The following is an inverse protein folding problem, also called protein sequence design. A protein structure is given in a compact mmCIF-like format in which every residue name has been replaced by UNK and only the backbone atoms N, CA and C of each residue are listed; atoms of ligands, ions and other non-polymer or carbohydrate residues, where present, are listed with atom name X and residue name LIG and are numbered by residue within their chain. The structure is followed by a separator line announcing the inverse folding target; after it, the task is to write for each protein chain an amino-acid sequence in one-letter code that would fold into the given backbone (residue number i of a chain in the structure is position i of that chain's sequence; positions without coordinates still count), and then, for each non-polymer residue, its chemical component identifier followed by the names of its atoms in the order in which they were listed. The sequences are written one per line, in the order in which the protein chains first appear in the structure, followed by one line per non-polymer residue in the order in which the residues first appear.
data_IF_664977215477
#
_entry.id   IF_664977215477
#
_cell.length_a   1.000
_cell.length_b   1.000
_cell.length_c   1.000
_cell.angle_alpha   90.00
_cell.angle_beta   90.00
_cell.angle_gamma   90.00
#
_symmetry.space_group_name_H-M   'P 1'
#
loop_
_entity.id
_entity.type
_entity.pdbx_description
1 polymer ?
#
# COMPACT_ATOMS: atom_id res chain seq x y z
N UNK A 1 11.79 -4.29 13.59
CA UNK A 1 12.63 -3.95 12.64
C UNK A 1 12.30 -2.62 12.11
N UNK A 2 13.87 -1.83 12.28
CA UNK A 2 14.06 -0.28 11.64
C UNK A 2 14.96 -0.61 10.56
N UNK A 3 14.19 1.40 10.03
CA UNK A 3 14.35 0.87 8.56
C UNK A 3 15.92 1.04 8.50
N UNK A 4 16.25 0.17 7.29
CA UNK A 4 17.49 0.26 6.99
C UNK A 4 18.00 1.37 5.98
N UNK A 5 19.23 2.18 6.02
CA UNK A 5 19.53 3.23 4.90
C UNK A 5 20.68 2.86 4.36
N UNK A 6 20.69 2.60 3.42
CA UNK A 6 21.82 2.22 2.49
C UNK A 6 22.18 3.81 1.49
N UNK A 7 23.48 3.95 1.77
CA UNK A 7 23.72 5.75 0.80
C UNK A 7 24.85 5.02 -0.37
N UNK A 8 24.28 5.35 -1.30
CA UNK A 8 25.48 5.31 -2.49
C UNK A 8 26.02 6.59 -3.31
N UNK A 9 26.64 6.42 -4.65
CA UNK A 9 26.80 8.10 -4.64
C UNK A 9 26.36 9.04 -5.09
N UNK A 10 24.90 8.91 -6.08
CA UNK A 10 23.52 9.20 -6.02
C UNK A 10 22.84 9.59 -5.77
N UNK A 11 22.22 8.17 -4.97
CA UNK A 11 21.09 8.35 -4.81
C UNK A 11 21.23 7.54 -2.72
N UNK A 12 20.18 7.35 -2.41
CA UNK A 12 20.10 6.85 -0.93
C UNK A 12 18.99 5.85 -0.88
N UNK A 13 18.55 4.83 -0.62
CA UNK A 13 17.59 3.43 -0.59
C UNK A 13 17.66 3.69 0.72
N UNK A 14 16.41 3.92 1.45
CA UNK A 14 15.64 3.27 2.49
C UNK A 14 14.62 2.70 2.46
N UNK A 15 14.99 1.57 3.13
CA UNK A 15 14.01 -0.11 3.22
C UNK A 15 13.60 -0.14 4.53
N UNK A 16 12.00 0.03 4.85
CA UNK A 16 11.55 -0.29 5.85
C UNK A 16 11.01 -1.70 6.02
N UNK A 17 11.57 -2.34 6.92
CA UNK A 17 11.19 -3.82 6.72
C UNK A 17 9.44 -4.38 7.17
N UNK A 18 9.01 -3.02 8.40
CA UNK A 18 7.77 -2.93 8.70
C UNK A 18 6.82 -3.26 7.86
N UNK A 19 7.04 -2.54 6.47
CA UNK A 19 6.17 -1.53 5.65
C UNK A 19 6.37 -3.22 4.66
N UNK A 20 7.26 -3.94 4.46
CA UNK A 20 7.87 -4.62 3.45
C UNK A 20 6.36 -5.94 3.69
N UNK A 21 5.98 -6.22 2.33
CA UNK A 21 4.70 -7.43 2.03
C UNK A 21 5.12 -8.68 1.09
N UNK A 22 6.69 -8.85 0.99
CA UNK A 22 7.37 -9.16 0.16
C UNK A 22 6.80 -9.49 -1.55
N UNK A 23 6.30 -8.06 -1.85
CA UNK A 23 5.89 -8.11 -3.44
C UNK A 23 6.70 -8.98 -4.05
N UNK A 24 7.69 -8.67 -4.13
CA UNK A 24 9.10 -9.41 -4.88
C UNK A 24 9.39 -8.64 -5.81
N UNK A 25 8.67 -7.44 -6.34
CA UNK A 25 9.50 -6.17 -7.58
C UNK A 25 10.54 -5.75 -7.12
N UNK A 26 11.47 -5.50 -5.78
CA UNK A 26 12.76 -5.55 -5.84
C UNK A 26 13.46 -6.10 -6.55
N UNK A 27 13.33 -7.55 -5.60
CA UNK A 27 14.29 -9.23 -6.78
C UNK A 27 14.15 -8.98 -7.67
N UNK A 28 12.89 -9.20 -8.19
CA UNK A 28 12.18 -9.20 -10.00
C UNK A 28 12.74 -8.53 -10.82
N UNK A 29 12.79 -7.34 -10.58
CA UNK A 29 13.22 -6.05 -11.52
C UNK A 29 14.59 -5.91 -11.57
N UNK A 30 15.62 -5.79 -10.13
CA UNK A 30 16.34 -5.33 -9.98
C UNK A 30 16.94 -6.46 -8.82
N UNK A 31 17.80 -7.50 -8.89
CA UNK A 31 18.15 -8.70 -8.31
C UNK A 31 19.87 -8.01 -7.72
N UNK A 32 20.07 -7.14 -8.84
CA UNK A 32 21.51 -6.64 -8.59
C UNK A 32 21.50 -5.67 -7.50
N UNK A 33 20.50 -4.82 -7.57
CA UNK A 33 20.19 -3.65 -6.74
C UNK A 33 19.29 -4.50 -4.59
N UNK A 34 18.50 -4.92 -4.92
CA UNK A 34 18.14 -5.73 -4.17
C UNK A 34 18.87 -7.73 -4.36
N UNK A 35 19.34 -7.66 -3.73
CA UNK A 35 20.31 -9.01 -3.78
C UNK A 35 19.37 -10.01 -2.33
N UNK A 36 18.70 -11.23 -2.82
CA UNK A 36 18.30 -12.37 -1.94
C UNK A 36 19.30 -13.22 -1.82
N UNK A 37 18.93 -13.38 -0.42
CA UNK A 37 19.51 -14.90 -0.19
C UNK A 37 21.07 -15.04 0.31
N UNK A 38 21.27 -13.51 0.54
CA UNK A 38 22.89 -13.38 0.34
C UNK A 38 23.28 -12.75 2.51
N UNK A 39 24.69 -13.41 2.89
CA UNK A 39 25.26 -12.99 3.87
C UNK A 39 25.33 -11.74 3.83
N UNK A 40 24.86 -10.45 4.82
CA UNK A 40 26.09 -9.81 4.92
C UNK A 40 24.90 -8.62 3.92
N UNK A 41 25.53 -7.73 3.46
CA UNK A 41 25.05 -6.74 2.62
C UNK A 41 24.11 -6.83 1.17
N UNK A 42 23.05 -6.40 1.12
CA UNK A 42 21.79 -7.22 0.20
C UNK A 42 21.21 -5.92 -0.69
N UNK A 43 21.60 -4.57 -0.23
CA UNK A 43 21.03 -3.62 -0.98
C UNK A 43 22.16 -2.90 -1.63
N UNK A 44 22.00 -2.20 -2.80
CA UNK A 44 23.47 -2.06 -3.28
C UNK A 44 22.81 -0.59 -4.27
N UNK A 45 22.58 0.41 -4.22
CA UNK A 45 22.30 1.36 -4.92
C UNK A 45 22.83 2.36 -6.56
N UNK A 46 23.79 1.40 -6.07
CA UNK A 46 24.75 2.04 -7.02
C UNK A 46 25.55 0.91 -8.58
N UNK A 47 24.08 -0.06 -8.29
CA UNK A 47 24.31 -1.00 -9.53
C UNK A 47 23.81 -0.65 -10.23
N UNK A 48 22.68 0.04 -10.46
CA UNK A 48 21.65 0.97 -11.43
C UNK A 48 21.89 2.43 -11.58
N UNK A 49 21.15 3.15 -12.38
CA UNK A 49 20.77 4.48 -12.69
C UNK A 49 20.00 5.07 -11.34
N UNK A 50 19.96 6.55 -10.94
CA UNK A 50 18.97 7.10 -9.87
C UNK A 50 17.30 7.09 -10.15
N UNK A 51 17.30 6.95 -11.52
CA UNK A 51 16.44 6.79 -12.87
C UNK A 51 15.50 5.25 -12.38
N UNK A 52 16.50 4.15 -12.58
CA UNK A 52 15.93 3.18 -11.89
C UNK A 52 15.69 2.32 -10.83
N UNK A 53 16.70 2.80 -9.89
CA UNK A 53 16.03 3.65 -8.59
C UNK A 53 14.75 3.88 -7.86
N UNK A 54 14.62 4.81 -8.67
CA UNK A 54 13.70 5.62 -8.24
C UNK A 54 11.90 5.24 -8.80
N UNK A 55 12.47 4.24 -10.69
CA UNK A 55 11.27 3.45 -10.63
C UNK A 55 11.22 2.35 -9.63
N UNK A 56 12.18 1.86 -9.54
CA UNK A 56 12.22 0.11 -8.28
C UNK A 56 11.38 0.23 -7.15
N UNK A 57 11.40 1.82 -6.50
CA UNK A 57 10.99 2.51 -5.31
C UNK A 57 9.54 2.61 -5.48
N UNK A 58 9.20 3.16 -6.42
CA UNK A 58 7.65 3.26 -7.01
C UNK A 58 6.99 1.97 -7.31
N UNK A 59 7.74 0.95 -7.28
CA UNK A 59 7.09 -0.39 -7.82
C UNK A 59 7.05 -0.95 -6.64
N UNK A 60 6.98 -0.53 -5.50
CA UNK A 60 7.11 -0.97 -3.90
C UNK A 60 5.79 -0.42 -3.82
N UNK A 61 4.50 -1.50 -3.84
CA UNK A 61 3.00 -1.37 -3.16
C UNK A 61 3.17 -0.60 -1.71
N UNK A 62 3.79 -1.29 -0.71
CA UNK A 62 3.73 -0.83 0.78
C UNK A 62 4.57 0.59 0.74
N UNK A 63 5.49 1.06 -0.16
CA UNK A 63 6.06 2.13 0.16
C UNK A 63 7.33 1.94 0.85
N UNK A 64 7.81 0.29 0.79
CA UNK A 64 8.66 -0.09 2.36
C UNK A 64 9.92 0.41 1.32
N UNK A 65 9.90 1.15 0.01
CA UNK A 65 11.29 1.15 -0.34
C UNK A 65 11.06 2.69 -0.99
N UNK A 66 12.14 3.93 -0.39
CA UNK A 66 11.58 5.05 -0.40
C UNK A 66 13.56 5.44 -1.37
N UNK A 67 13.54 6.52 -1.68
CA UNK A 67 15.15 6.64 -2.61
C UNK A 67 15.06 8.45 -2.00
N UNK A 68 16.43 8.60 -2.11
CA UNK A 68 16.58 10.48 -1.69
C UNK A 68 17.62 10.25 -2.58
N UNK A 69 17.64 11.32 -3.89
CA UNK A 69 18.53 12.05 -4.79
C UNK A 69 19.44 13.04 -3.93
N UNK A 70 20.84 12.49 -4.19
CA UNK A 70 21.99 13.12 -3.90
C UNK A 70 22.55 14.52 -4.81
N UNK A 71 22.14 14.62 -5.86
CA UNK A 71 22.53 14.86 -7.07
C UNK A 71 21.75 16.70 -7.52
N UNK A 72 20.67 16.32 -6.26
CA UNK A 72 19.53 17.67 -6.69
C UNK A 72 18.98 17.34 -7.73
N UNK A 73 18.61 16.04 -7.90
CA UNK A 73 17.09 15.27 -8.41
C UNK A 73 16.11 15.53 -7.97
N UNK A 74 15.05 15.66 -8.86
CA UNK A 74 13.65 15.98 -8.00
C UNK A 74 12.93 14.48 -7.29
N UNK A 75 12.57 14.51 -5.58
CA UNK A 75 12.05 13.70 -5.08
C UNK A 75 10.74 13.21 -5.97
N UNK A 76 10.31 12.02 -5.64
CA UNK A 76 9.06 11.45 -5.86
C UNK A 76 7.86 12.40 -6.28
N UNK A 77 6.98 12.42 -7.20
CA UNK A 77 6.24 13.63 -7.22
C UNK A 77 4.79 12.47 -6.72
N UNK A 78 4.47 13.36 -6.17
CA UNK A 78 2.92 13.45 -5.63
C UNK A 78 2.05 12.33 -6.94
N UNK A 79 0.84 11.19 -6.88
CA UNK A 79 0.52 10.90 -7.72
C UNK A 79 -0.60 11.54 -8.15
N UNK A 80 -0.85 11.54 -9.58
CA UNK A 80 -2.11 12.52 -10.39
C UNK A 80 -3.14 11.98 -10.21
N UNK A 81 -3.38 10.94 -9.66
CA UNK A 81 -4.35 10.03 -9.44
C UNK A 81 -4.51 9.10 -8.11
N UNK A 82 -5.56 9.69 -7.20
CA UNK A 82 -5.60 8.82 -5.94
C UNK A 82 -6.29 7.27 -6.39
N UNK A 83 -5.51 6.19 -5.65
CA UNK A 83 -6.16 4.87 -6.40
C UNK A 83 -5.77 4.33 -4.69
N UNK A 84 -7.09 3.03 -4.97
CA UNK A 84 -6.63 1.82 -3.78
C UNK A 84 -7.26 0.60 -4.76
N UNK A 85 -6.24 -0.06 -5.00
CA UNK A 85 -5.55 -1.05 -6.02
C UNK A 85 -6.34 -2.49 -5.05
N UNK A 86 -6.89 -3.20 -5.88
CA UNK A 86 -7.61 -4.78 -5.17
C UNK A 86 -6.46 -5.66 -5.17
N UNK A 87 -5.44 -6.00 -4.23
CA UNK A 87 -4.79 -7.09 -4.77
C UNK A 87 -5.50 -8.56 -4.34
N UNK A 88 -5.70 -9.18 -5.66
CA UNK A 88 -5.96 -10.82 -5.36
C UNK A 88 -5.45 -11.29 -4.04
N UNK A 89 -6.46 -12.09 -3.27
CA UNK A 89 -6.93 -12.45 -2.17
C UNK A 89 -5.17 -11.79 -1.23
N UNK A 90 -5.32 -10.36 -1.50
CA UNK A 90 -4.75 -9.43 -0.57
C UNK A 90 -4.92 -8.53 -0.09
N UNK A 91 -4.20 -7.39 0.61
CA UNK A 91 -4.51 -6.38 0.61
C UNK A 91 -4.79 -5.20 -0.29
N UNK A 92 -5.33 -4.24 0.43
CA UNK A 92 -5.76 -2.36 -0.01
C UNK A 92 -4.16 -2.17 -0.43
N UNK A 93 -4.20 -2.14 -1.56
CA UNK A 93 -2.63 -1.30 -1.92
C UNK A 93 -2.83 0.35 -2.42
N UNK A 94 -2.71 1.79 -1.79
CA UNK A 94 -3.14 2.86 -1.78
C UNK A 94 -2.28 3.15 -2.21
N UNK A 95 -1.91 4.33 -3.33
CA UNK A 95 -1.30 5.14 -4.24
C UNK A 95 -2.10 7.01 -3.97
N UNK A 96 -1.89 7.72 -3.11
CA UNK A 96 -1.84 8.86 -2.53
C UNK A 96 -1.33 9.19 -2.16
N UNK A 97 -1.37 11.38 -1.37
CA UNK A 97 -0.89 11.29 -0.55
C UNK A 97 -1.56 10.97 1.03
N UNK A 98 -0.90 10.27 1.72
CA UNK A 98 -1.47 9.57 2.29
C UNK A 98 -1.33 9.93 3.82
N UNK A 99 -2.94 10.22 4.90
CA UNK A 99 -2.34 10.23 6.26
C UNK A 99 -3.36 9.09 6.53
N UNK A 100 -2.37 8.20 7.19
CA UNK A 100 -3.03 6.96 8.46
C UNK A 100 -3.26 7.19 9.63
N UNK A 101 -4.40 7.51 10.21
CA UNK A 101 -4.46 7.46 11.76
C UNK A 101 -3.85 9.22 12.24
N UNK A 102 -3.85 9.93 11.25
CA UNK A 102 -3.09 11.50 11.72
C UNK A 102 -1.91 11.49 10.95
N UNK A 103 -1.01 10.20 11.06
CA UNK A 103 0.37 10.19 10.29
C UNK A 103 0.28 10.07 8.87
N UNK A 104 1.55 10.90 8.50
CA UNK A 104 1.89 10.67 7.26
C UNK A 104 2.68 9.89 6.76
N UNK A 105 1.85 9.11 5.81
CA UNK A 105 2.76 7.71 5.20
C UNK A 105 3.36 7.53 3.95
N UNK A 106 3.57 8.89 3.32
CA UNK A 106 4.10 9.23 1.88
C UNK A 106 3.12 9.12 0.89
N UNK A 107 3.45 8.14 -0.07
CA UNK A 107 2.58 8.17 -1.34
C UNK A 107 1.89 6.58 -1.16
N UNK A 108 2.52 5.18 -0.93
CA UNK A 108 2.13 4.11 -0.96
C UNK A 108 1.77 3.37 0.87
N UNK A 109 1.01 3.03 0.67
CA UNK A 109 0.77 1.69 1.75
C UNK A 109 -0.35 0.38 1.57
N UNK A 110 0.02 -0.07 2.00
CA UNK A 110 -0.64 -1.39 1.82
C UNK A 110 -1.75 -1.65 3.69
N UNK A 111 -3.03 -1.36 2.94
CA UNK A 111 -3.59 -2.04 4.56
C UNK A 111 -4.59 -3.04 4.61
N UNK A 112 -4.36 -3.63 5.94
CA UNK A 112 -4.92 -5.00 5.81
C UNK A 112 -6.34 -5.11 5.44
N UNK A 113 -6.92 -6.18 4.70
CA UNK A 113 -7.92 -6.70 4.40
C UNK A 113 -8.68 -7.58 4.94
N UNK A 114 -7.78 -8.62 5.25
CA UNK A 114 -8.32 -10.07 6.23
C UNK A 114 -8.54 -10.01 7.10
N UNK A 115 -8.02 -9.06 8.11
CA UNK A 115 -7.83 -9.04 9.53
C UNK A 115 -7.29 -10.15 10.14
N UNK A 116 -5.88 -10.39 9.88
CA UNK A 116 -4.67 -11.40 10.03
C UNK A 116 -3.78 -10.66 10.43
N UNK A 117 -3.66 -9.11 9.96
CA UNK A 117 -2.50 -8.74 10.42
C UNK A 117 -2.05 -8.29 12.16
N UNK A 118 -0.67 -8.48 12.37
CA UNK A 118 -0.41 -7.92 13.87
C UNK A 118 0.23 -6.91 13.80
N UNK A 119 0.02 -5.97 12.52
CA UNK A 119 0.58 -4.71 12.44
C UNK A 119 -0.73 -3.64 12.12
N UNK A 120 -1.77 -4.34 12.09
CA UNK A 120 -3.30 -3.01 11.89
C UNK A 120 -2.81 -1.54 12.41
N UNK A 121 -3.14 -0.98 10.98
CA UNK A 121 -4.21 -1.04 10.19
C UNK A 121 -3.23 -1.34 9.07
N UNK A 122 -1.67 -1.64 9.05
CA UNK A 122 -1.13 -2.11 7.97
C UNK A 122 -1.19 -4.03 7.06
N UNK A 123 -0.91 -3.92 6.63
CA UNK A 123 -0.50 -5.22 6.18
C UNK A 123 0.67 -5.82 6.19
N UNK A 124 0.89 -7.23 6.97
CA UNK A 124 1.97 -7.49 7.80
C UNK A 124 1.95 -9.05 6.43
N UNK A 125 1.59 -9.19 5.79
CA UNK A 125 1.77 -10.61 4.81
C UNK A 125 0.77 -11.42 5.54
N UNK A 126 -0.63 -11.68 7.19
CA UNK A 126 -0.65 -12.90 7.22
C UNK A 126 -1.63 -13.30 6.57
N UNK A 127 -2.18 -12.62 5.75
CA UNK A 127 -3.40 -13.06 4.43
C UNK A 127 -3.10 -14.36 4.04
N UNK A 128 -1.41 -14.82 3.50
CA UNK A 128 -1.00 -15.92 2.85
C UNK A 128 -1.16 -17.06 3.83
N UNK A 129 -0.71 -16.99 4.35
CA UNK A 129 -0.56 -18.22 5.74
C UNK A 129 -2.25 -18.27 6.03
N UNK A 130 -2.90 -17.14 6.51
CA UNK A 130 -4.29 -17.28 6.96
C UNK A 130 -5.21 -17.76 5.68
N UNK A 131 -5.09 -17.69 5.04
CA UNK A 131 -5.55 -18.99 3.49
C UNK A 131 -6.83 -17.31 3.03
N UNK A 132 -6.65 -16.21 3.44
CA UNK A 132 -7.76 -14.93 2.95
C UNK A 132 -7.88 -15.37 1.64
N UNK A 133 -9.32 -15.70 1.23
CA UNK A 133 -9.99 -15.66 0.08
C UNK A 133 -10.43 -14.37 -0.12
N UNK A 134 -10.10 -13.33 -1.28
CA UNK A 134 -11.20 -12.71 -1.68
C UNK A 134 -10.39 -12.04 -3.36
N UNK A 135 -11.31 -11.63 -4.36
CA UNK A 135 -11.05 -11.04 -5.70
C UNK A 135 -10.87 -9.78 -5.65
N UNK A 136 -10.06 -9.48 -6.26
CA UNK A 136 -9.38 -8.46 -6.53
C UNK A 136 -10.38 -7.76 -7.55
N UNK A 137 -10.99 -8.73 -8.47
CA UNK A 137 -12.07 -8.53 -9.90
C UNK A 137 -13.19 -8.54 -9.52
N UNK A 138 -13.37 -6.97 -9.02
CA UNK A 138 -15.16 -6.43 -8.67
C UNK A 138 -15.58 -6.41 -10.16
N UNK A 139 -16.99 -6.29 -10.27
CA UNK A 139 -18.07 -5.46 -11.73
C UNK A 139 -17.61 -4.00 -11.24
N UNK A 140 -17.35 -3.34 -11.89
CA UNK A 140 -17.82 -1.79 -11.53
C UNK A 140 -19.05 -2.07 -11.61
N UNK A 141 -19.06 -0.76 -10.63
CA UNK A 141 -20.45 0.22 -10.04
C UNK A 141 -20.50 1.44 -10.59
N UNK A 142 -22.08 1.88 -10.92
CA UNK A 142 -21.87 3.02 -11.32
C UNK A 142 -21.67 4.26 -10.50
N UNK A 143 -20.83 5.31 -11.32
CA UNK A 143 -19.89 6.38 -10.62
C UNK A 143 -20.20 7.73 -11.11
N UNK A 144 -19.96 8.65 -10.55
CA UNK A 144 -20.13 9.84 -11.55
C UNK A 144 -18.07 10.03 -11.62
N UNK A 145 -17.58 10.97 -12.66
CA UNK A 145 -16.01 11.62 -13.14
C UNK A 145 -15.86 12.39 -11.01
N UNK A 146 -15.00 12.13 -11.00
CA UNK A 146 -14.73 12.94 -9.64
C UNK A 146 -14.23 14.57 -10.44
N UNK A 147 -14.38 15.39 -9.42
CA UNK A 147 -14.11 16.64 -10.36
C UNK A 147 -12.38 17.04 -9.95
N UNK A 148 -12.09 16.32 -8.93
CA UNK A 148 -10.26 16.31 -8.81
C UNK A 148 -9.99 14.66 -8.52
N UNK A 149 -9.21 14.25 -8.94
CA UNK A 149 -8.82 12.86 -8.70
C UNK A 149 -7.93 12.65 -8.13
N UNK A 150 -6.71 13.79 -7.57
CA UNK A 150 -6.07 13.64 -6.71
C UNK A 150 -6.03 14.34 -5.35
N UNK A 151 -4.80 15.02 -4.48
CA UNK A 151 -4.97 15.64 -3.37
C UNK A 151 -5.06 14.64 -2.27
N UNK A 152 -4.74 15.05 -0.88
CA UNK A 152 -4.35 14.21 0.17
C UNK A 152 -5.94 13.10 0.76
N UNK A 153 -5.62 11.92 0.85
CA UNK A 153 -6.21 11.27 1.34
C UNK A 153 -6.12 10.65 2.68
N UNK A 154 -6.84 10.59 3.62
CA UNK A 154 -7.29 10.29 4.83
C UNK A 154 -7.52 8.91 4.68
N UNK A 155 -7.20 8.08 5.81
CA UNK A 155 -7.90 6.38 6.15
C UNK A 155 -7.57 7.05 7.69
N UNK A 156 -8.87 6.49 8.19
CA UNK A 156 -9.33 6.24 9.53
C UNK A 156 -9.91 5.05 10.33
N UNK A 157 -8.81 4.23 10.17
CA UNK A 157 -8.67 2.70 11.10
C UNK A 157 -10.10 2.92 12.27
N UNK A 158 -11.05 2.21 12.25
CA UNK A 158 -11.90 2.42 13.02
C UNK A 158 -12.11 1.47 14.19
N UNK A 159 -11.87 1.61 15.61
CA UNK A 159 -11.79 0.86 16.92
C UNK A 159 -12.99 -0.56 16.31
N UNK A 160 -12.44 -1.72 15.99
CA UNK A 160 -13.11 -2.93 16.12
C UNK A 160 -13.70 -2.60 14.33
N UNK A 161 -13.54 -1.75 13.89
CA UNK A 161 -14.33 -1.82 12.62
C UNK A 161 -13.65 -1.29 11.33
N UNK A 162 -14.25 -0.96 10.35
CA UNK A 162 -13.49 -0.53 8.64
C UNK A 162 -12.27 0.35 9.12
N UNK A 163 -11.61 0.58 7.69
CA UNK A 163 -11.10 1.99 7.34
C UNK A 163 -12.02 2.77 6.53
N UNK A 164 -12.47 3.78 7.80
CA UNK A 164 -13.02 5.03 6.91
C UNK A 164 -12.01 6.09 5.94
N UNK A 165 -12.45 5.98 4.85
CA UNK A 165 -11.25 6.27 3.83
C UNK A 165 -12.21 8.39 3.17
N UNK A 166 -11.19 9.12 3.27
CA UNK A 166 -11.65 10.37 3.09
C UNK A 166 -10.97 11.35 1.84
N UNK A 167 -11.50 11.95 1.31
CA UNK A 167 -10.38 12.00 -0.20
C UNK A 167 -11.07 12.00 -1.35
N UNK A 168 -11.23 12.65 -2.65
CA UNK A 168 -10.74 11.65 -3.86
C UNK A 168 -9.95 10.15 -3.31
N UNK A 169 -11.05 9.02 -4.41
CA UNK A 169 -10.36 7.86 -4.40
C UNK A 169 -11.19 7.53 -6.02
N UNK A 170 -10.39 6.62 -6.97
CA UNK A 170 -10.51 5.34 -7.29
C UNK A 170 -10.44 4.24 -6.93
N UNK A 171 -11.52 3.36 -6.75
CA UNK A 171 -10.81 1.91 -6.34
C UNK A 171 -10.56 1.03 -7.46
N UNK A 172 -10.02 0.43 -7.65
CA UNK A 172 -9.08 0.00 -9.19
C UNK A 172 -9.10 -1.87 -9.02
N UNK A 173 -9.30 -2.76 -9.30
CA UNK A 173 -9.09 -4.30 -9.85
C UNK A 173 -8.00 -3.97 -9.96
N UNK A 174 -7.25 -5.31 -9.44
CA UNK A 174 -5.94 -5.97 -9.76
C UNK A 174 -5.55 -5.37 -11.19
N UNK A 175 -6.52 -5.89 -12.48
CA UNK A 175 -6.24 -5.32 -13.53
C UNK A 175 -6.09 -3.67 -13.67
N UNK A 176 -6.60 -2.90 -12.92
CA UNK A 176 -6.77 -1.76 -13.06
C UNK A 176 -7.81 -1.20 -13.58
N UNK A 177 -8.73 -2.01 -13.72
CA UNK A 177 -9.92 -1.73 -14.17
C UNK A 177 -10.67 -0.58 -12.58
N UNK A 178 -11.03 0.96 -13.60
CA UNK A 178 -11.74 1.68 -11.79
C UNK A 178 -12.99 0.86 -11.65
N UNK A 179 -13.42 0.50 -10.46
CA UNK A 179 -14.76 -0.10 -10.36
C UNK A 179 -16.00 0.72 -9.67
N UNK A 180 -15.20 1.78 -8.60
CA UNK A 180 -15.90 3.10 -8.24
C UNK A 180 -14.80 4.46 -8.00
N UNK A 181 -15.74 5.32 -7.70
CA UNK A 181 -15.00 6.29 -7.57
C UNK A 181 -15.99 7.37 -6.18
N UNK A 182 -15.14 7.84 -5.33
CA UNK A 182 -15.63 8.38 -4.21
C UNK A 182 -14.95 9.16 -3.53
N UNK A 183 -15.62 10.20 -2.55
CA UNK A 183 -14.66 11.20 -1.76
C UNK A 183 -14.87 10.66 0.01
N UNK A 184 -15.88 9.47 -0.19
CA UNK A 184 -15.45 9.13 1.35
C UNK A 184 -16.20 7.60 1.32
N UNK A 185 -15.63 6.73 1.88
CA UNK A 185 -16.01 5.13 1.81
C UNK A 185 -15.56 4.67 3.10
N UNK A 186 -15.92 3.19 3.45
CA UNK A 186 -15.72 2.04 4.24
C UNK A 186 -15.09 0.75 3.77
N UNK A 187 -13.98 0.81 3.69
CA UNK A 187 -13.84 -0.62 3.07
C UNK A 187 -13.34 -1.54 4.50
N UNK A 188 -13.39 -2.88 4.10
CA UNK A 188 -13.74 -4.06 5.02
C UNK A 188 -11.85 -4.44 5.07
N UNK A 189 -11.72 -4.23 6.91
CA UNK A 189 -10.42 -4.71 7.47
C UNK A 189 -10.56 -5.50 8.13
N UNK A 190 -11.66 -6.26 8.63
CA UNK A 190 -12.46 -7.87 8.72
C UNK A 190 -12.04 -9.21 8.15
N UNK A 191 -11.78 -8.68 7.02
CA UNK A 191 -11.79 -10.13 6.29
C UNK A 191 -13.42 -10.81 6.37
N UNK A 192 -14.41 -10.06 6.94
CA UNK A 192 -15.57 -11.27 6.56
C UNK A 192 -16.76 -10.56 5.84
N UNK A 193 -16.67 -9.20 5.55
CA UNK A 193 -17.72 -8.42 4.34
C UNK A 193 -18.29 -9.28 3.42
N UNK A 194 -19.20 -9.67 2.82
CA UNK A 194 -19.83 -10.48 1.99
C UNK A 194 -20.00 -9.87 0.79
N UNK A 195 -20.01 -7.83 0.91
CA UNK A 195 -19.57 -6.97 -0.28
C UNK A 195 -18.12 -6.43 -0.10
N UNK A 196 -17.20 -7.02 -0.24
CA UNK A 196 -15.76 -6.72 -0.31
C UNK A 196 -15.72 -6.02 -1.49
N UNK A 197 -14.55 -5.03 -1.46
CA UNK A 197 -13.55 -4.31 -0.59
C UNK A 197 -14.55 -3.62 0.78
N UNK A 198 -16.31 -3.09 0.65
CA UNK A 198 -16.31 -2.29 1.65
C UNK A 198 -17.16 -2.56 2.45
N UNK A 199 -17.24 -2.55 3.67
CA UNK A 199 -17.72 -2.51 4.96
C UNK A 199 -19.29 -3.05 4.77
N UNK A 200 -19.61 -4.09 5.48
CA UNK A 200 -21.18 -4.30 5.57
C UNK A 200 -21.48 -4.71 7.07
N UNK A 201 -20.97 -4.33 7.99
CA UNK A 201 -21.69 -4.72 9.44
C UNK A 201 -21.08 -5.98 10.11
N UNK A 202 -19.83 -6.78 9.07
CA UNK A 202 -19.99 -8.08 9.49
C UNK A 202 -18.93 -8.44 10.40
N UNK A 203 -18.09 -7.07 10.72
CA UNK A 203 -16.85 -7.19 11.80
C UNK A 203 -17.57 -7.39 13.35
N UNK A 204 -18.88 -6.39 13.35
CA UNK A 204 -19.73 -7.13 14.90
C UNK A 204 -20.20 -8.18 14.96
N UNK A 205 -20.05 -8.62 14.03
CA UNK A 205 -20.88 -10.47 14.00
C UNK A 205 -19.73 -11.48 14.53
N UNK A 206 -18.71 -11.27 13.69
CA UNK A 206 -17.35 -11.98 13.72
C UNK A 206 -16.43 -11.96 15.10
N UNK A 207 -17.04 -10.60 15.74
CA UNK A 207 -15.70 -10.39 17.10
C UNK A 207 -14.47 -9.35 16.41
N UNK A 208 -14.77 -8.85 15.74
CA UNK A 208 -13.48 -8.27 14.83
C UNK A 208 -12.77 -7.51 15.91
N UNK A 209 -11.61 -7.62 16.68
CA UNK A 209 -10.87 -6.51 17.20
C UNK A 209 -9.54 -6.31 16.92
N UNK A 210 -9.27 -5.17 16.40
CA UNK A 210 -8.37 -4.29 16.54
C UNK A 210 -8.25 -3.05 16.91
N UNK A 211 -7.23 -2.23 16.98
CA UNK A 211 -7.04 -0.69 17.52
C UNK A 211 -8.02 -0.09 16.42
N UNK A 212 -8.39 1.02 17.09
CA UNK A 212 -8.35 2.47 15.78
C UNK A 212 -7.03 3.60 15.69
N UNK A 213 -7.55 4.57 15.20
CA UNK A 213 -6.96 5.82 15.17
C UNK A 213 -6.75 6.49 16.72
#
# INVERSE_FOLDING_TARGET
MGTETVRGRKVVIHFDGARCIHSRNCVLHHPDVFVPNVEGEWIHPDAVSPEEIALLARLCPSGAIQYEPLDGGAPEPAPVVNLVNLRENGPLAFLAPLQVAGQDEGFRATLCRCGLSKRKPFCDGSHAEGGFIASGERAPKESQPLASRDGPLQVEPQKNGPLKVIGNLEIVTGTGHTIDRVSETWLCRCGHSQNKPYCDGSHRKVGFEADGA
#
